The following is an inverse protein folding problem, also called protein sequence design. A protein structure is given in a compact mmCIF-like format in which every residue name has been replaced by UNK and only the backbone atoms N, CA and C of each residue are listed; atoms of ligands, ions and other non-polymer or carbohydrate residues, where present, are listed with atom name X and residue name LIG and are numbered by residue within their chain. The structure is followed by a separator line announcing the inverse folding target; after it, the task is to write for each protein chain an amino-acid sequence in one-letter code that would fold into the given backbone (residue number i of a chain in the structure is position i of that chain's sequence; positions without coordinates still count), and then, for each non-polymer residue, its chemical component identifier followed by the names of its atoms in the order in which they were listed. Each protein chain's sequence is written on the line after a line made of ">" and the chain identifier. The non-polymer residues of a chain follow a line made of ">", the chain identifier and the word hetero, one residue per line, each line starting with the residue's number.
data_IF_001741679439
#
_entry.id   IF_001741679439
#
_cell.length_a   1.000
_cell.length_b   1.000
_cell.length_c   1.000
_cell.angle_alpha   90.00
_cell.angle_beta   90.00
_cell.angle_gamma   90.00
#
_symmetry.space_group_name_H-M   'P 1'
#
loop_
_entity.id
_entity.type
_entity.pdbx_description
1 polymer ?
#
# COMPACT_ATOMS: atom_id res chain seq x y z
N UNK A 1 -46.16 14.15 57.92
CA UNK A 1 -47.32 14.06 56.77
C UNK A 1 -46.97 15.12 56.06
N UNK A 2 -46.64 15.09 54.73
CA UNK A 2 -46.79 16.37 54.11
C UNK A 2 -46.64 15.81 52.09
N UNK A 3 -47.79 15.59 51.43
CA UNK A 3 -47.18 14.50 50.12
C UNK A 3 -47.41 15.95 49.34
N UNK A 4 -46.14 16.35 48.30
CA UNK A 4 -46.53 16.98 47.28
C UNK A 4 -44.92 16.10 45.81
N UNK A 5 -45.66 15.33 45.26
CA UNK A 5 -46.05 15.86 43.70
C UNK A 5 -44.83 15.96 42.41
N UNK A 6 -44.76 14.49 42.72
CA UNK A 6 -43.31 14.13 41.44
C UNK A 6 -43.86 14.78 39.77
N UNK A 7 -43.41 15.29 39.18
CA UNK A 7 -43.77 16.18 38.06
C UNK A 7 -42.42 15.38 36.73
N UNK A 8 -42.81 14.58 36.21
CA UNK A 8 -42.49 13.65 35.16
C UNK A 8 -41.88 14.64 34.03
N UNK A 9 -40.84 15.11 33.55
CA UNK A 9 -40.74 15.48 32.10
C UNK A 9 -40.06 14.71 31.31
N UNK A 10 -40.67 14.00 30.59
CA UNK A 10 -40.03 13.53 29.25
C UNK A 10 -39.49 14.40 28.27
N UNK A 11 -38.39 14.56 28.15
CA UNK A 11 -37.40 14.82 26.91
C UNK A 11 -36.89 13.58 26.62
N UNK A 12 -37.70 13.08 25.12
CA UNK A 12 -37.23 12.09 24.35
C UNK A 12 -36.15 12.54 23.60
N UNK A 13 -34.96 12.60 23.47
CA UNK A 13 -33.92 12.36 22.27
C UNK A 13 -33.64 11.20 21.38
N UNK A 14 -34.42 11.39 20.63
CA UNK A 14 -33.55 9.82 19.33
C UNK A 14 -32.48 10.36 18.71
N UNK A 15 -31.52 9.45 19.82
CA UNK A 15 -30.24 9.83 18.87
C UNK A 15 -29.63 8.33 18.24
N UNK A 16 -30.23 8.37 17.22
CA UNK A 16 -29.75 7.16 16.19
C UNK A 16 -28.68 7.76 15.23
N UNK A 17 -27.48 7.33 16.07
CA UNK A 17 -26.47 7.08 15.15
C UNK A 17 -26.28 5.79 14.74
N UNK A 18 -26.48 5.89 13.46
CA UNK A 18 -26.70 4.79 12.29
C UNK A 18 -25.56 4.95 11.69
N UNK A 19 -24.61 3.49 11.57
CA UNK A 19 -23.30 3.00 11.69
C UNK A 19 -22.73 3.20 10.29
N UNK A 20 -21.21 4.19 10.41
CA UNK A 20 -19.81 4.07 9.23
C UNK A 20 -19.56 2.71 9.19
N UNK A 21 -20.48 1.54 8.72
CA UNK A 21 -19.46 0.47 8.53
C UNK A 21 -18.19 1.12 7.47
N UNK A 22 -16.94 0.96 8.00
CA UNK A 22 -15.90 1.00 6.90
C UNK A 22 -16.12 -0.20 5.70
N UNK A 23 -16.77 0.23 4.82
CA UNK A 23 -16.10 -1.23 3.63
C UNK A 23 -14.82 -1.15 3.76
N UNK A 24 -14.30 -2.50 4.28
CA UNK A 24 -12.99 -2.87 3.12
C UNK A 24 -13.24 -3.68 2.16
N UNK A 25 -13.65 -2.85 1.28
CA UNK A 25 -13.98 -3.54 -0.15
C UNK A 25 -12.37 -4.58 -0.88
N UNK A 26 -12.85 -5.29 -0.87
CA UNK A 26 -11.75 -6.38 -1.38
C UNK A 26 -11.24 -6.08 -2.67
N UNK A 27 -9.87 -5.84 -3.33
CA UNK A 27 -8.98 -5.28 -4.43
C UNK A 27 -9.61 -5.50 -5.42
N UNK A 28 -10.45 -4.83 -6.52
CA UNK A 28 -11.10 -5.59 -7.93
C UNK A 28 -9.75 -5.77 -8.62
N UNK A 29 -10.05 -7.01 -9.46
CA UNK A 29 -9.17 -7.83 -9.57
C UNK A 29 -8.45 -6.81 -11.68
N UNK A 30 -8.84 -6.01 -12.01
CA UNK A 30 -8.69 -5.25 -13.22
C UNK A 30 -7.09 -4.83 -13.51
N UNK A 31 -6.57 -4.94 -12.63
CA UNK A 31 -5.30 -4.50 -12.78
C UNK A 31 -4.33 -5.70 -13.20
N UNK A 32 -4.89 -6.93 -12.48
CA UNK A 32 -3.88 -8.03 -12.55
C UNK A 32 -3.90 -8.92 -14.31
N UNK A 33 -5.46 -8.56 -14.74
CA UNK A 33 -5.35 -9.41 -16.01
C UNK A 33 -5.41 -7.84 -17.39
N UNK A 34 -4.45 -7.55 -17.14
CA UNK A 34 -4.38 -6.10 -18.23
C UNK A 34 -3.03 -6.93 -19.16
N UNK A 35 -2.94 -6.50 -20.24
CA UNK A 35 -1.61 -6.86 -20.94
C UNK A 35 -0.11 -6.09 -19.87
N UNK A 36 0.41 -6.80 -20.36
CA UNK A 36 1.59 -6.03 -19.11
C UNK A 36 1.96 -4.67 -19.18
N UNK A 37 1.43 -3.71 -18.24
CA UNK A 37 1.02 -2.56 -18.36
C UNK A 37 2.78 -2.22 -18.83
N UNK A 38 2.68 -1.12 -19.84
CA UNK A 38 3.75 -1.08 -20.75
C UNK A 38 4.77 -0.07 -19.54
N UNK A 39 5.93 -0.52 -19.16
CA UNK A 39 6.90 -0.58 -18.58
C UNK A 39 8.05 0.11 -18.84
N UNK A 40 7.93 1.65 -18.61
CA UNK A 40 8.50 2.32 -18.49
C UNK A 40 10.35 1.90 -18.75
N UNK A 41 11.37 2.29 -19.42
CA UNK A 41 12.28 1.67 -19.76
C UNK A 41 13.22 1.93 -18.23
N UNK A 42 12.66 3.03 -17.98
CA UNK A 42 13.68 3.47 -16.68
C UNK A 42 13.59 2.52 -15.53
N UNK A 43 12.40 1.63 -15.52
CA UNK A 43 11.78 0.84 -14.60
C UNK A 43 11.84 -0.92 -15.04
N UNK A 44 12.44 -1.08 -16.03
CA UNK A 44 12.76 -2.52 -16.24
C UNK A 44 13.18 -3.21 -15.68
N UNK A 45 13.07 -4.30 -15.70
CA UNK A 45 13.95 -5.24 -14.90
C UNK A 45 14.88 -5.96 -15.70
N UNK A 46 16.54 -6.26 -15.21
CA UNK A 46 17.59 -6.38 -15.88
C UNK A 46 17.21 -8.07 -16.37
N UNK A 47 17.96 -8.04 -17.77
CA UNK A 47 18.14 -9.01 -18.09
C UNK A 47 18.34 -10.45 -17.81
N UNK A 48 18.26 -11.43 -17.74
CA UNK A 48 18.45 -13.01 -16.75
C UNK A 48 17.62 -12.73 -15.75
N UNK A 49 16.81 -12.07 -15.50
CA UNK A 49 15.14 -12.29 -14.65
C UNK A 49 14.16 -12.73 -15.27
N UNK A 50 13.22 -13.39 -14.15
CA UNK A 50 12.12 -13.94 -14.70
C UNK A 50 11.04 -13.50 -13.89
N UNK A 51 9.48 -13.12 -14.16
CA UNK A 51 8.66 -12.67 -13.10
C UNK A 51 8.34 -13.78 -12.36
N UNK A 52 8.26 -14.22 -10.77
CA UNK A 52 7.84 -14.98 -10.47
C UNK A 52 6.06 -14.69 -9.71
N UNK A 53 6.41 -13.88 -9.30
CA UNK A 53 4.80 -13.14 -8.85
C UNK A 53 4.29 -12.11 -9.67
N UNK A 54 2.79 -11.60 -9.25
CA UNK A 54 2.34 -10.83 -9.55
C UNK A 54 1.29 -10.45 -8.32
N UNK A 55 0.93 -9.27 -7.69
CA UNK A 55 0.09 -9.15 -6.87
C UNK A 55 -0.58 -7.90 -6.74
N UNK A 56 -1.33 -7.23 -7.22
CA UNK A 56 -2.76 -5.78 -6.53
C UNK A 56 -2.20 -5.58 -5.38
N UNK A 57 -1.59 -4.46 -5.14
CA UNK A 57 -1.83 -3.85 -3.81
C UNK A 57 -3.13 -2.65 -3.39
N UNK A 58 -3.76 -2.45 -2.21
CA UNK A 58 -4.21 -1.53 -1.89
C UNK A 58 -3.63 -0.79 -0.54
N UNK A 59 -3.38 0.43 0.05
CA UNK A 59 -3.02 0.60 0.96
C UNK A 59 -3.00 2.61 1.08
N UNK A 60 -2.00 2.96 1.93
CA UNK A 60 -1.39 4.11 2.15
C UNK A 60 -0.46 4.75 2.17
N UNK A 61 0.57 5.72 1.78
CA UNK A 61 1.75 6.03 2.05
C UNK A 61 1.33 7.06 3.37
N UNK A 62 1.64 7.20 4.34
CA UNK A 62 1.78 7.94 5.39
C UNK A 62 3.12 8.89 5.48
N UNK A 63 2.69 10.18 5.40
CA UNK A 63 3.52 11.48 5.40
C UNK A 63 3.79 11.58 7.00
N UNK A 64 4.86 12.78 7.42
CA UNK A 64 4.93 13.25 8.67
C UNK A 64 5.65 14.35 8.00
N UNK A 65 5.21 16.12 8.48
CA UNK A 65 5.72 17.07 8.61
C UNK A 65 7.34 17.36 8.89
N UNK A 66 8.08 17.50 8.77
CA UNK A 66 9.59 18.12 9.04
C UNK A 66 9.71 19.58 8.29
N UNK A 67 10.10 20.16 9.13
CA UNK A 67 10.70 21.91 8.68
C UNK A 67 9.15 22.64 7.85
N UNK A 68 8.11 22.27 8.02
CA UNK A 68 6.97 22.86 7.05
C UNK A 68 6.89 22.26 5.85
N UNK A 69 7.30 20.60 5.65
CA UNK A 69 7.17 19.94 4.29
C UNK A 69 6.75 18.45 4.79
N UNK A 70 5.90 17.99 4.31
CA UNK A 70 6.02 16.95 3.99
C UNK A 70 6.94 15.93 3.31
N UNK A 71 7.06 14.59 4.40
CA UNK A 71 8.34 13.74 3.84
C UNK A 71 7.96 12.18 4.14
N UNK A 72 8.02 11.57 3.18
CA UNK A 72 7.49 10.18 3.35
C UNK A 72 7.77 9.08 4.36
N UNK A 73 7.39 9.33 5.31
CA UNK A 73 7.49 8.31 6.56
C UNK A 73 7.26 6.88 6.82
N UNK A 74 5.90 5.67 5.87
CA UNK A 74 6.10 4.89 5.52
C UNK A 74 4.78 4.18 4.70
N UNK A 75 5.43 3.38 3.96
CA UNK A 75 4.00 2.93 3.15
C UNK A 75 3.61 1.54 4.18
N UNK A 76 2.42 1.21 3.50
CA UNK A 76 1.59 -0.13 4.20
C UNK A 76 0.10 -0.31 3.16
N UNK A 77 1.12 -1.31 3.00
CA UNK A 77 -0.75 -2.46 1.89
C UNK A 77 -0.74 -3.49 1.97
N UNK A 78 -1.78 -3.93 1.51
CA UNK A 78 -2.48 -5.17 1.38
C UNK A 78 -2.29 -5.91 0.03
N UNK A 79 -1.43 -6.91 -0.19
CA UNK A 79 -1.08 -7.41 -1.41
C UNK A 79 -2.35 -8.80 -1.56
N UNK A 80 -2.77 -8.66 -2.86
CA UNK A 80 -3.66 -9.67 -3.56
C UNK A 80 -3.37 -10.07 -4.69
N UNK A 81 -3.86 -11.47 -4.79
CA UNK A 81 -3.73 -12.25 -5.71
C UNK A 81 -5.21 -11.78 -6.91
N UNK A 82 -4.72 -12.71 -8.05
CA UNK A 82 -5.61 -12.48 -9.19
C UNK A 82 -6.98 -12.71 -8.78
N UNK A 83 -7.59 -12.99 -7.74
CA UNK A 83 -8.51 -13.59 -7.19
C UNK A 83 -9.05 -12.73 -6.35
N UNK A 84 -8.08 -11.75 -5.79
CA UNK A 84 -8.93 -10.76 -5.24
C UNK A 84 -8.74 -10.95 -3.31
N UNK A 85 -7.82 -12.44 -3.08
CA UNK A 85 -7.40 -12.84 -2.04
C UNK A 85 -6.19 -12.11 -1.33
N UNK A 86 -6.49 -11.65 -0.13
CA UNK A 86 -5.21 -11.20 0.38
C UNK A 86 -4.20 -12.37 1.12
N UNK A 87 -3.21 -11.96 0.52
CA UNK A 87 -1.67 -13.12 0.58
C UNK A 87 -0.62 -12.61 0.82
N UNK A 88 -0.51 -11.49 1.02
CA UNK A 88 0.44 -10.48 1.82
C UNK A 88 0.35 -9.28 2.74
N UNK A 89 1.70 -8.80 3.17
CA UNK A 89 1.82 -7.30 3.50
C UNK A 89 2.97 -6.47 2.82
N UNK A 90 3.11 -5.33 2.72
CA UNK A 90 3.97 -4.42 2.02
C UNK A 90 3.75 -3.52 3.35
N UNK A 91 5.22 -3.20 3.70
CA UNK A 91 5.77 -2.37 4.76
C UNK A 91 6.71 -1.33 4.72
N UNK A 92 6.91 -0.65 5.91
CA UNK A 92 8.29 -0.11 5.46
C UNK A 92 9.63 -0.64 5.58
N UNK A 93 10.91 0.13 5.15
CA UNK A 93 11.89 -0.79 4.93
C UNK A 93 12.49 -0.27 3.67
N UNK A 94 11.57 -0.58 1.83
CA UNK A 94 10.75 -1.85 1.92
C UNK A 94 10.42 -2.98 2.22
N UNK A 95 9.46 -3.83 2.89
CA UNK A 95 9.50 -5.59 3.32
C UNK A 95 7.82 -5.67 2.68
N UNK A 96 7.85 -7.20 1.98
CA UNK A 96 7.16 -7.63 1.34
C UNK A 96 7.16 -9.45 2.00
N UNK A 97 5.87 -9.44 2.72
CA UNK A 97 6.09 -10.94 3.22
C UNK A 97 4.91 -11.29 3.24
N UNK A 98 4.96 -12.73 2.68
CA UNK A 98 3.51 -13.49 2.36
C UNK A 98 2.31 -13.99 3.86
N UNK A 99 1.48 -14.15 3.50
CA UNK A 99 0.49 -14.45 4.57
C UNK A 99 0.34 -16.21 4.55
N UNK A 100 0.52 -16.63 3.35
CA UNK A 100 -0.08 -17.69 2.55
C UNK A 100 1.63 -18.80 3.53
N UNK A 101 2.59 -18.44 2.98
CA UNK A 101 4.24 -19.49 3.28
C UNK A 101 4.99 -18.82 4.19
N UNK A 102 4.90 -17.17 4.74
CA UNK A 102 5.61 -16.66 5.69
C UNK A 102 7.12 -16.02 5.02
N UNK A 103 7.31 -16.32 3.69
CA UNK A 103 8.21 -15.72 2.69
C UNK A 103 8.57 -14.20 2.59
N UNK A 104 9.68 -13.92 2.75
CA UNK A 104 10.20 -12.34 2.38
C UNK A 104 11.16 -11.88 1.73
N UNK A 105 10.47 -10.29 1.30
CA UNK A 105 11.82 -9.72 0.60
C UNK A 105 11.92 -8.44 1.24
N UNK A 106 13.26 -7.98 1.42
CA UNK A 106 13.66 -6.19 1.71
C UNK A 106 14.11 -6.16 0.57
N UNK A 107 13.72 -4.87 0.31
CA UNK A 107 14.31 -4.28 -1.06
C UNK A 107 14.99 -2.41 -1.29
N UNK A 108 15.58 -2.35 -2.05
CA UNK A 108 15.87 -0.67 -1.70
C UNK A 108 15.43 -0.41 -3.28
N UNK A 109 15.12 1.03 -3.31
CA UNK A 109 15.13 1.91 -4.84
C UNK A 109 16.15 1.38 -5.56
N UNK A 110 16.56 0.64 -6.73
CA UNK A 110 17.55 1.52 -7.35
C UNK A 110 17.60 2.86 -8.25
N UNK A 111 19.14 3.33 -8.18
CA UNK A 111 19.49 4.87 -8.30
C UNK A 111 18.84 4.71 -9.65
N UNK A 112 18.18 5.95 -9.39
CA UNK A 112 17.60 7.05 -11.07
C UNK A 112 16.56 5.81 -11.86
N UNK A 113 16.49 4.41 -11.04
CA UNK A 113 15.35 3.85 -11.66
C UNK A 113 13.63 3.88 -11.15
N UNK A 114 13.46 5.54 -11.93
CA UNK A 114 12.02 5.82 -11.17
C UNK A 114 11.55 6.40 -12.72
N UNK A 115 10.14 6.50 -12.63
CA UNK A 115 9.00 6.79 -13.89
C UNK A 115 8.24 7.75 -12.71
N UNK A 116 7.92 8.81 -13.18
CA UNK A 116 6.85 9.72 -12.35
C UNK A 116 5.42 9.81 -13.05
N UNK A 117 4.56 9.50 -12.58
CA UNK A 117 3.16 9.48 -13.01
C UNK A 117 2.37 10.76 -12.09
N UNK A 118 1.33 11.43 -13.34
CA UNK A 118 0.17 12.09 -12.55
C UNK A 118 -0.52 12.12 -11.74
N UNK A 119 -0.26 12.72 -10.51
CA UNK A 119 -1.45 12.23 -9.64
C UNK A 119 -0.85 10.96 -8.74
N UNK A 120 0.23 10.67 -8.83
CA UNK A 120 0.48 8.98 -8.06
C UNK A 120 2.46 8.99 -7.62
N UNK A 121 2.39 8.50 -6.92
CA UNK A 121 3.77 7.85 -6.09
C UNK A 121 4.45 7.10 -7.42
N UNK A 122 5.82 7.76 -7.53
CA UNK A 122 6.36 6.97 -8.83
C UNK A 122 6.64 5.18 -9.03
N UNK A 123 6.53 5.13 -10.17
CA UNK A 123 6.77 3.45 -10.47
C UNK A 123 7.86 3.31 -10.27
N UNK A 124 8.44 2.26 -9.44
CA UNK A 124 10.07 2.13 -9.42
C UNK A 124 10.46 0.81 -9.26
N UNK A 125 11.79 0.25 -9.86
CA UNK A 125 12.68 -0.28 -9.83
C UNK A 125 12.97 -0.38 -8.63
N UNK A 126 13.14 -1.76 -7.61
CA UNK A 126 13.67 -1.82 -6.45
C UNK A 126 14.63 -3.43 -6.24
N UNK A 127 15.63 -3.60 -5.95
CA UNK A 127 16.39 -4.98 -5.83
C UNK A 127 16.48 -4.75 -4.48
N UNK A 128 16.21 -6.23 -4.22
CA UNK A 128 15.95 -7.16 -3.05
C UNK A 128 17.81 -6.83 -2.77
N UNK A 129 17.64 -7.03 -1.00
CA UNK A 129 18.59 -6.84 0.09
C UNK A 129 18.98 -8.19 0.73
N UNK A 130 17.79 -8.85 1.05
CA UNK A 130 18.10 -9.61 1.83
C UNK A 130 16.34 -10.54 1.54
N UNK A 131 16.47 -11.82 1.37
CA UNK A 131 14.95 -12.60 1.34
C UNK A 131 14.81 -13.39 2.69
N UNK A 132 13.96 -14.29 3.07
CA UNK A 132 14.17 -15.28 3.73
C UNK A 132 12.42 -16.06 3.59
N UNK A 133 12.53 -17.40 3.99
CA UNK A 133 11.88 -18.50 3.99
C UNK A 133 11.72 -18.87 2.56
N UNK A 134 11.07 -20.17 1.94
CA UNK A 134 11.44 -21.05 1.32
C UNK A 134 9.94 -20.94 0.44
N UNK A 135 9.39 -19.79 0.25
CA UNK A 135 7.91 -19.17 0.15
C UNK A 135 7.94 -18.58 -1.55
N UNK A 136 7.27 -17.41 -2.09
CA UNK A 136 7.12 -17.13 -2.80
C UNK A 136 8.11 -16.22 -3.14
N UNK A 137 8.61 -15.48 -2.15
CA UNK A 137 9.69 -14.57 -2.00
C UNK A 137 11.04 -14.50 -2.23
N UNK A 138 10.91 -16.03 -1.78
CA UNK A 138 12.72 -16.77 -1.69
C UNK A 138 13.91 -16.45 -2.41
N UNK A 139 13.75 -16.26 -3.94
CA UNK A 139 14.54 -16.20 -4.92
C UNK A 139 14.43 -14.76 -5.62
N UNK A 140 13.85 -14.02 -4.92
CA UNK A 140 13.59 -12.87 -5.40
C UNK A 140 15.07 -11.77 -5.17
N UNK A 141 15.06 -11.04 -6.45
CA UNK A 141 15.76 -10.25 -7.20
C UNK A 141 15.88 -8.71 -7.29
N UNK A 142 14.26 -9.08 -7.74
CA UNK A 142 14.24 -7.65 -8.07
C UNK A 142 12.59 -7.00 -7.78
N UNK A 143 12.04 -6.35 -7.46
CA UNK A 143 10.50 -6.15 -7.40
C UNK A 143 10.43 -4.54 -7.93
N UNK A 144 9.13 -4.58 -9.01
CA UNK A 144 9.05 -3.27 -9.48
C UNK A 144 7.44 -3.01 -8.82
N UNK A 145 7.73 -1.77 -8.40
CA UNK A 145 6.21 -1.11 -8.33
C UNK A 145 5.34 -0.21 -9.69
N UNK A 146 4.68 -0.80 -10.03
CA UNK A 146 4.18 -0.70 -11.21
C UNK A 146 2.24 0.15 -11.03
N UNK A 147 2.22 0.97 -12.34
CA UNK A 147 0.58 1.48 -12.53
C UNK A 147 0.35 1.69 -10.83
N UNK A 148 0.92 2.80 -10.40
CA UNK A 148 0.50 3.40 -9.33
C UNK A 148 -0.86 4.06 -9.29
N UNK A 149 -1.26 4.16 -8.49
CA UNK A 149 -2.90 5.46 -8.41
C UNK A 149 -2.72 6.29 -7.07
N UNK A 150 -2.30 6.96 -6.81
CA UNK A 150 -2.72 8.32 -6.02
C UNK A 150 -1.67 8.20 -4.43
N UNK A 151 -0.89 8.46 -3.60
CA UNK A 151 -0.04 7.90 -3.05
C UNK A 151 0.82 9.35 -2.38
N UNK A 152 0.59 9.93 -3.25
CA UNK A 152 1.55 11.77 -3.02
C UNK A 152 1.18 12.47 -2.10
N UNK A 153 2.18 13.27 -1.60
CA UNK A 153 1.78 13.97 -0.40
C UNK A 153 1.31 14.88 -0.82
N UNK A 154 0.47 15.37 0.40
CA UNK A 154 -0.25 16.69 0.14
C UNK A 154 0.14 17.91 -0.43
N UNK A 155 -0.49 18.72 -1.08
CA UNK A 155 -0.32 19.82 -1.71
C UNK A 155 0.03 20.87 -0.46
N UNK A 156 0.76 21.87 -0.48
CA UNK A 156 0.62 22.89 0.36
C UNK A 156 2.06 22.40 1.57
N UNK A 157 1.89 23.45 2.57
CA UNK A 157 2.60 23.33 3.90
C UNK A 157 2.03 22.75 4.77
N UNK A 158 2.74 22.18 6.01
CA UNK A 158 2.28 21.23 6.92
C UNK A 158 2.81 22.12 8.44
N UNK A 159 2.11 21.39 9.57
CA UNK A 159 2.78 21.38 10.66
C UNK A 159 3.44 20.89 11.14
N UNK A 160 4.49 20.99 11.99
CA UNK A 160 5.70 20.18 12.45
C UNK A 160 5.04 18.81 13.22
N UNK A 161 5.62 17.86 12.74
CA UNK A 161 5.21 16.66 13.65
C UNK A 161 3.67 15.99 13.10
N UNK A 162 3.21 16.92 12.58
CA UNK A 162 1.56 16.39 11.97
C UNK A 162 1.94 15.12 10.89
N UNK A 163 0.91 14.19 11.18
CA UNK A 163 1.13 12.94 10.06
C UNK A 163 -0.30 13.17 9.91
N UNK A 164 -0.49 12.41 7.89
CA UNK A 164 -0.99 11.93 7.13
C UNK A 164 -1.18 10.68 6.43
N UNK A 165 -2.12 10.01 6.33
CA UNK A 165 -1.76 9.03 5.17
C UNK A 165 -2.96 9.19 4.29
N UNK A 166 -2.28 9.38 2.74
CA UNK A 166 -2.60 9.10 1.46
C UNK A 166 -2.94 8.03 0.89
N UNK A 167 -4.60 7.62 0.74
CA UNK A 167 -4.34 6.35 -0.14
C UNK A 167 -3.61 6.04 -1.83
N UNK A 168 -3.15 4.80 -1.83
CA UNK A 168 -2.48 4.35 -2.62
C UNK A 168 -2.90 3.23 -3.16
N UNK A 169 -2.78 2.93 -4.36
CA UNK A 169 -2.80 1.46 -5.09
C UNK A 169 -1.60 1.58 -5.76
N UNK A 170 -0.77 -0.06 -5.84
CA UNK A 170 -0.03 -0.81 -7.30
C UNK A 170 0.01 -1.70 -7.84
N UNK A 171 0.33 -2.14 -8.56
CA UNK A 171 0.54 -3.47 -8.95
C UNK A 171 2.59 -3.41 -9.05
N UNK A 172 2.45 -4.61 -7.88
CA UNK A 172 3.91 -5.36 -7.49
C UNK A 172 4.07 -6.53 -8.91
N UNK A 173 5.48 -6.62 -9.54
CA UNK A 173 5.65 -7.62 -9.50
C UNK A 173 7.09 -8.40 -9.30
N UNK A 174 7.22 -9.41 -8.95
CA UNK A 174 8.60 -9.86 -8.43
C UNK A 174 8.90 -10.93 -9.34
N UNK A 175 10.59 -10.33 -9.59
CA UNK A 175 11.43 -11.38 -10.38
C UNK A 175 12.62 -12.05 -9.46
N UNK A 176 13.02 -13.27 -10.17
CA UNK A 176 13.81 -13.98 -9.82
C UNK A 176 14.98 -14.06 -10.81
N UNK A 177 16.22 -14.97 -10.46
CA UNK A 177 17.43 -14.93 -11.54
C UNK A 177 16.23 -16.10 -12.59
N UNK A 178 16.83 -16.27 -13.71
CA UNK A 178 16.45 -17.09 -14.83
C UNK A 178 17.05 -18.24 -14.54
N UNK A 179 16.90 -19.25 -14.55
CA UNK A 179 18.18 -20.24 -14.61
C UNK A 179 18.25 -21.21 -15.98
#
# INVERSE_FOLDING_TARGET
>A
MKRARLVFVTTALLGVVAGGAASTAAPTPAAINGPDAQVAPAVQVPAGNKLVAKFYAKGVQTYTCTTGAWKLLEPAATLADRLGRAVGLHSRGPIWVSTTDGSAVEAAPVDGARNELPGAVPELLLKAKTTRGAGVFAGVSYVQRLATKGGLAPSGGCAEGAQTSVRYEALYTFSAPAR
#
